data_IF_147030526371
#
_entry.id   IF_147030526371
#
_cell.length_a   1.000
_cell.length_b   1.000
_cell.length_c   1.000
_cell.angle_alpha   90.00
_cell.angle_beta   90.00
_cell.angle_gamma   90.00
#
_symmetry.space_group_name_H-M   'P 1'
#
loop_
_entity.id
_entity.type
_entity.pdbx_description
1 polymer ?
#
# COMPACT_ATOMS: atom_id res chain seq x y z
N UNK A 1 27.34 8.93 -8.29
CA UNK A 1 27.05 8.01 -8.08
C UNK A 1 25.12 7.90 -8.38
N UNK A 2 25.08 7.34 -9.56
CA UNK A 2 23.60 7.41 -10.14
C UNK A 2 22.63 6.53 -9.82
N UNK A 3 22.10 6.35 -8.54
CA UNK A 3 21.02 5.73 -8.25
C UNK A 3 20.12 4.92 -8.98
N UNK A 4 20.08 4.25 -10.22
CA UNK A 4 19.21 3.75 -10.80
C UNK A 4 18.42 2.86 -10.25
N UNK A 5 17.48 3.58 -9.40
CA UNK A 5 16.00 2.53 -9.45
C UNK A 5 14.79 3.84 -9.70
N UNK A 6 14.90 3.62 -10.66
CA UNK A 6 13.99 4.10 -11.66
C UNK A 6 12.55 3.08 -11.83
N UNK A 7 12.47 2.46 -11.40
CA UNK A 7 11.36 1.29 -11.05
C UNK A 7 10.21 2.09 -10.07
N UNK A 8 9.48 2.96 -10.32
CA UNK A 8 8.31 3.21 -9.29
C UNK A 8 7.55 1.81 -8.26
N UNK A 9 7.55 2.12 -6.92
CA UNK A 9 6.94 1.22 -6.61
C UNK A 9 5.80 0.20 -6.55
N UNK A 10 5.82 -0.87 -7.16
CA UNK A 10 4.66 -1.46 -7.45
C UNK A 10 3.38 -1.70 -7.00
N UNK A 11 2.33 -1.06 -6.98
CA UNK A 11 1.07 -1.18 -6.16
C UNK A 11 0.06 -2.01 -6.69
N UNK A 12 -0.27 -3.06 -5.94
CA UNK A 12 -1.75 -3.57 -6.69
C UNK A 12 -2.86 -2.79 -6.97
N UNK A 13 -3.22 -2.91 -8.28
CA UNK A 13 -4.77 -1.87 -8.92
C UNK A 13 -5.63 -2.57 -8.64
N UNK A 14 -5.66 -4.49 -8.65
CA UNK A 14 -6.68 -4.89 -8.44
C UNK A 14 -6.24 -6.03 -8.06
N UNK A 15 -7.55 -6.59 -6.49
CA UNK A 15 -7.11 -7.73 -5.98
C UNK A 15 -8.22 -8.78 -6.25
N UNK A 16 -8.69 -10.00 -5.61
CA UNK A 16 -9.73 -10.76 -5.32
C UNK A 16 -10.26 -10.60 -4.51
N UNK A 17 -11.47 -10.09 -4.45
CA UNK A 17 -12.19 -10.05 -2.75
C UNK A 17 -13.25 -11.55 -2.81
N UNK A 18 -12.53 -12.01 -1.37
CA UNK A 18 -13.79 -12.96 -1.07
C UNK A 18 -15.43 -12.52 -1.09
N UNK A 19 -15.70 -11.75 -0.57
CA UNK A 19 -16.98 -10.85 -0.03
C UNK A 19 -17.50 -10.90 -1.93
N UNK A 20 -16.52 -9.88 -2.45
CA UNK A 20 -17.67 -9.42 -3.38
C UNK A 20 -17.56 -10.98 -4.74
N UNK A 21 -16.65 -11.72 -4.28
CA UNK A 21 -16.00 -13.19 -5.08
C UNK A 21 -15.66 -12.60 -6.49
N UNK A 22 -15.25 -11.48 -6.82
CA UNK A 22 -14.79 -10.92 -8.17
C UNK A 22 -13.11 -10.08 -7.97
N UNK A 23 -12.23 -9.94 -9.08
CA UNK A 23 -11.17 -9.10 -9.46
C UNK A 23 -12.22 -7.66 -8.93
N UNK A 24 -11.55 -7.09 -7.98
CA UNK A 24 -12.35 -5.92 -7.67
C UNK A 24 -10.59 -4.63 -7.92
N UNK A 25 -10.72 -3.49 -7.96
CA UNK A 25 -10.30 -2.30 -7.88
C UNK A 25 -9.88 -2.12 -6.17
N UNK A 26 -8.59 -2.13 -5.94
CA UNK A 26 -7.98 -1.80 -4.22
C UNK A 26 -7.23 -0.59 -4.21
N UNK A 27 -8.00 0.49 -2.57
CA UNK A 27 -7.08 1.11 -2.44
C UNK A 27 -6.44 0.91 -1.19
N UNK A 28 -5.08 1.68 -1.82
CA UNK A 28 -3.71 1.50 -0.72
C UNK A 28 -4.19 2.05 0.50
N UNK A 29 -3.96 1.39 1.39
CA UNK A 29 -4.32 2.93 2.78
C UNK A 29 -3.24 2.76 3.54
N UNK A 30 -2.41 3.58 4.46
CA UNK A 30 -1.28 3.65 5.00
C UNK A 30 -2.15 3.18 6.80
N UNK A 31 -1.06 2.05 6.91
CA UNK A 31 -1.91 1.43 8.74
C UNK A 31 -1.04 1.56 9.39
N UNK A 32 0.18 1.77 9.10
CA UNK A 32 1.21 2.35 10.44
C UNK A 32 2.43 2.68 9.76
N UNK A 33 2.77 3.96 10.00
CA UNK A 33 4.50 4.59 9.73
C UNK A 33 5.56 3.78 10.64
N UNK A 34 6.24 2.81 10.25
CA UNK A 34 7.67 2.64 11.38
C UNK A 34 8.78 2.98 10.88
N UNK A 35 9.65 2.69 11.94
CA UNK A 35 11.14 3.64 11.55
C UNK A 35 11.77 3.00 10.31
N UNK A 36 11.46 1.60 9.95
CA UNK A 36 12.27 1.02 9.05
C UNK A 36 11.50 1.27 7.80
N UNK A 37 10.29 1.83 7.42
CA UNK A 37 9.42 1.32 7.12
C UNK A 37 7.87 1.93 7.34
N UNK A 38 7.00 1.47 5.99
CA UNK A 38 5.77 1.66 6.13
C UNK A 38 4.94 0.27 5.67
N UNK A 39 4.18 0.14 6.20
CA UNK A 39 2.81 -0.58 6.29
C UNK A 39 1.55 -0.11 6.20
N UNK A 40 1.24 -0.76 4.90
CA UNK A 40 -0.02 -0.40 4.46
C UNK A 40 -1.20 -1.76 3.87
N UNK A 41 -2.58 -1.55 3.86
CA UNK A 41 -3.33 -2.52 3.50
C UNK A 41 -4.21 -1.81 2.44
N UNK A 42 -4.77 -2.99 1.60
CA UNK A 42 -5.49 -2.91 0.46
C UNK A 42 -6.77 -3.24 0.52
N UNK A 43 -7.88 -1.91 0.65
CA UNK A 43 -8.88 -2.34 0.70
C UNK A 43 -9.73 -2.30 -0.71
N UNK A 44 -10.52 -3.44 -0.57
CA UNK A 44 -11.83 -3.41 -1.49
C UNK A 44 -12.37 -2.07 -2.13
N UNK A 45 -12.14 -1.78 -3.23
CA UNK A 45 -13.09 -0.64 -3.28
C UNK A 45 -14.64 0.07 -3.22
N UNK A 46 -15.35 -1.39 -3.13
CA UNK A 46 -16.72 -1.19 -3.29
C UNK A 46 -17.45 -1.66 -1.65
N UNK A 47 -16.10 -3.02 -0.87
CA UNK A 47 -16.83 -3.07 0.00
C UNK A 47 -16.10 -3.16 1.42
N UNK A 48 -14.99 -1.92 1.23
CA UNK A 48 -14.10 -1.93 1.92
C UNK A 48 -13.31 -3.02 3.07
N UNK A 49 -13.51 -4.08 2.25
CA UNK A 49 -12.93 -5.60 2.69
C UNK A 49 -11.48 -5.48 2.63
N UNK A 50 -10.60 -5.58 3.58
CA UNK A 50 -8.96 -6.15 3.35
C UNK A 50 -9.16 -7.66 2.70
N UNK A 51 -7.91 -6.87 1.48
CA UNK A 51 -7.79 -7.78 0.34
C UNK A 51 -6.55 -8.24 0.61
N UNK A 52 -5.07 -7.63 1.34
CA UNK A 52 -4.18 -7.84 1.33
C UNK A 52 -3.52 -6.54 2.06
N UNK A 53 -2.07 -6.46 2.46
CA UNK A 53 -1.19 -6.44 3.20
C UNK A 53 0.24 -6.08 2.23
N UNK A 54 0.63 -4.62 2.36
CA UNK A 54 1.85 -4.54 1.99
C UNK A 54 2.74 -4.03 2.94
N UNK A 55 3.90 -4.19 3.04
CA UNK A 55 5.16 -3.47 3.46
C UNK A 55 6.62 -2.83 3.21
N UNK A 56 6.40 -1.86 2.57
CA UNK A 56 7.58 -0.60 2.14
C UNK A 56 8.66 -1.20 3.35
N UNK A 57 9.82 -1.60 2.77
CA UNK A 57 11.01 -1.51 3.37
C UNK A 57 11.91 -0.18 2.90
N UNK A 58 11.86 1.06 3.91
CA UNK A 58 13.15 2.19 3.28
C UNK A 58 12.11 3.12 2.63
N UNK A 59 11.04 3.10 2.48
CA UNK A 59 10.48 4.28 1.64
C UNK A 59 10.67 5.58 2.49
N UNK A 60 10.99 6.87 1.41
CA UNK A 60 11.50 7.87 1.97
C UNK A 60 10.51 8.29 3.42
N UNK A 61 11.40 8.68 4.21
CA UNK A 61 10.54 9.07 5.56
C UNK A 61 9.83 10.32 5.19
N UNK A 62 8.62 10.66 4.84
CA UNK A 62 8.07 11.20 4.96
C UNK A 62 7.35 11.87 6.37
N UNK A 63 8.42 12.45 7.39
CA UNK A 63 7.69 13.11 8.46
C UNK A 63 6.94 14.03 8.21
N UNK A 64 5.87 13.39 8.13
CA UNK A 64 4.73 14.61 7.92
C UNK A 64 5.03 15.22 9.46
N UNK A 65 5.06 16.39 9.76
CA UNK A 65 4.96 16.98 11.16
C UNK A 65 3.50 16.97 11.34
N UNK A 66 3.47 16.28 12.48
CA UNK A 66 2.12 16.35 13.23
C UNK A 66 1.89 18.42 13.90
N UNK A 67 0.87 18.74 13.09
CA UNK A 67 0.44 20.32 13.65
C UNK A 67 -0.22 19.89 14.71
#
# INVERSE_FOLDING_TARGET
>A
MMNRNSYDDFDATELYCPRCRRSVPVRKHLLLVLPQGDKYEYRCAYCGCSVGEKQESGGDQKIIPAR
#
